data_IF_229028254129
#
_entry.id   IF_229028254129
#
_cell.length_a   1.000
_cell.length_b   1.000
_cell.length_c   1.000
_cell.angle_alpha   90.00
_cell.angle_beta   90.00
_cell.angle_gamma   90.00
#
_symmetry.space_group_name_H-M   'P 1'
#
loop_
_entity.id
_entity.type
_entity.pdbx_description
1 polymer ?
#
# COMPACT_ATOMS: atom_id res chain seq x y z
N UNK A 1 14.66 15.11 -8.99
CA UNK A 1 15.31 13.76 -9.55
C UNK A 1 14.04 12.54 -9.93
N UNK A 2 14.80 11.92 -10.54
CA UNK A 2 14.14 10.64 -11.35
C UNK A 2 14.82 9.59 -10.81
N UNK A 3 14.23 9.33 -9.37
CA UNK A 3 14.35 8.14 -8.93
C UNK A 3 13.54 7.35 -9.23
N UNK A 4 13.66 6.30 -10.43
CA UNK A 4 12.88 5.08 -11.15
C UNK A 4 13.34 4.28 -9.71
N UNK A 5 12.58 3.99 -8.91
CA UNK A 5 12.71 2.82 -7.68
C UNK A 5 11.95 1.57 -8.34
N UNK A 6 13.36 0.56 -8.47
CA UNK A 6 12.60 -0.98 -8.64
C UNK A 6 11.81 -1.69 -8.49
N UNK A 7 10.97 -2.28 -9.07
CA UNK A 7 9.75 -3.57 -8.58
C UNK A 7 10.18 -3.73 -7.18
N UNK A 8 11.09 -4.37 -7.21
CA UNK A 8 11.68 -4.84 -5.80
C UNK A 8 11.43 -3.92 -4.70
N UNK A 9 12.01 -2.71 -4.85
CA UNK A 9 11.81 -1.56 -3.66
C UNK A 9 10.69 -1.32 -3.75
N UNK A 10 9.71 -0.99 -4.85
CA UNK A 10 8.00 -0.87 -4.45
C UNK A 10 7.07 -1.71 -3.69
N UNK A 11 8.00 -3.18 -4.17
CA UNK A 11 7.32 -4.28 -3.21
C UNK A 11 7.29 -4.17 -1.99
N UNK A 12 9.28 -3.77 -1.47
CA UNK A 12 9.56 -3.74 0.26
C UNK A 12 8.48 -2.25 0.91
N UNK A 13 8.09 -1.29 -0.13
CA UNK A 13 7.46 -0.06 0.32
C UNK A 13 6.07 -0.53 0.81
N UNK A 14 5.45 -1.29 0.07
CA UNK A 14 4.54 -2.03 -0.04
C UNK A 14 4.07 -2.78 1.29
N UNK A 15 5.04 -3.84 1.34
CA UNK A 15 5.25 -4.88 2.50
C UNK A 15 5.03 -4.26 3.87
N UNK A 16 5.95 -3.46 3.76
CA UNK A 16 6.18 -2.16 5.33
C UNK A 16 4.92 -1.47 5.14
N UNK A 17 4.53 -0.82 4.46
CA UNK A 17 3.25 0.11 4.47
C UNK A 17 2.23 -0.93 4.95
N UNK A 18 1.82 -1.79 4.44
CA UNK A 18 0.58 -3.11 4.89
C UNK A 18 0.97 -3.51 6.16
N UNK A 19 2.26 -4.27 6.83
CA UNK A 19 2.46 -3.92 7.86
C UNK A 19 2.41 -3.44 8.86
N UNK A 20 2.48 -1.88 8.67
CA UNK A 20 1.92 -0.30 9.16
C UNK A 20 0.66 -0.48 9.92
N UNK A 21 -0.12 -0.39 8.39
CA UNK A 21 -1.68 -0.66 8.31
C UNK A 21 -2.17 -1.78 9.25
N UNK A 22 -1.70 -3.11 9.26
CA UNK A 22 -2.33 -3.78 10.28
C UNK A 22 -1.69 -3.51 11.72
N UNK A 23 -0.74 -3.16 12.16
CA UNK A 23 -0.26 -2.57 13.17
C UNK A 23 -1.66 -1.43 13.94
N UNK A 24 -1.12 -0.25 13.11
CA UNK A 24 -2.30 0.66 13.42
C UNK A 24 -3.93 0.19 13.19
N UNK A 25 -4.45 -0.64 12.55
CA UNK A 25 -5.99 -0.92 12.65
C UNK A 25 -5.61 -1.74 14.24
N UNK A 26 -4.84 -2.68 14.50
CA UNK A 26 -4.72 -3.17 15.88
C UNK A 26 -4.45 -2.68 17.12
N UNK A 27 -3.82 -1.59 17.01
CA UNK A 27 -3.46 -0.59 17.78
C UNK A 27 -4.64 0.31 18.22
N UNK A 28 -6.05 0.65 17.20
CA UNK A 28 -7.28 1.46 16.96
C UNK A 28 -8.33 -0.05 17.18
N UNK A 29 -8.20 -0.95 17.50
CA UNK A 29 -9.07 -1.97 17.52
C UNK A 29 -10.38 -1.78 15.51
N UNK A 30 -9.74 -1.33 14.85
CA UNK A 30 -10.51 -1.42 13.86
C UNK A 30 -10.13 -2.63 13.04
N UNK A 31 -10.80 -3.34 12.47
CA UNK A 31 -10.72 -4.64 11.23
C UNK A 31 -9.81 -4.11 9.93
N UNK A 32 -8.96 -4.71 9.35
CA UNK A 32 -8.20 -4.20 8.18
C UNK A 32 -9.27 -4.32 7.30
N UNK A 33 -10.11 -5.75 7.40
CA UNK A 33 -11.08 -5.50 6.10
C UNK A 33 -12.47 -4.65 6.29
N UNK A 34 -12.69 -3.88 7.35
CA UNK A 34 -13.58 -2.76 7.36
C UNK A 34 -13.61 -2.12 6.65
N UNK A 35 -14.85 -1.03 6.24
CA UNK A 35 -14.46 0.36 5.40
C UNK A 35 -13.10 1.62 6.45
N UNK A 36 -12.95 1.20 7.16
CA UNK A 36 -12.16 2.07 8.17
C UNK A 36 -11.05 1.17 8.19
N UNK A 37 -10.56 0.54 8.20
CA UNK A 37 -9.57 -0.39 7.95
C UNK A 37 -9.25 -0.07 6.23
N UNK A 38 -9.76 0.12 5.48
CA UNK A 38 -9.94 0.14 4.05
C UNK A 38 -9.35 1.96 3.96
N UNK A 39 -9.83 2.70 4.70
CA UNK A 39 -9.36 4.16 4.97
C UNK A 39 -8.43 4.10 5.24
N UNK A 40 -7.70 3.81 6.42
CA UNK A 40 -6.14 3.12 7.23
C UNK A 40 -5.18 2.42 5.84
N UNK A 41 -5.84 1.87 4.84
CA UNK A 41 -4.92 0.87 4.16
C UNK A 41 -4.69 2.32 2.75
N UNK A 42 -5.74 2.94 2.31
CA UNK A 42 -5.38 3.69 1.11
C UNK A 42 -4.60 4.91 1.39
N UNK A 43 -4.92 5.50 2.70
CA UNK A 43 -3.76 6.59 3.87
C UNK A 43 -2.11 6.04 3.44
N UNK A 44 -2.10 5.36 4.20
CA UNK A 44 -0.67 4.98 4.16
C UNK A 44 0.10 4.09 3.01
N UNK A 45 -0.78 3.22 2.77
CA UNK A 45 -0.51 2.65 1.25
C UNK A 45 -0.02 3.77 0.19
N UNK A 46 -1.21 3.81 0.01
CA UNK A 46 -0.99 5.00 -1.23
C UNK A 46 0.09 6.74 -0.76
N UNK A 47 0.08 7.07 0.54
CA UNK A 47 0.90 7.48 0.78
C UNK A 47 2.40 7.16 0.91
N UNK A 48 2.67 6.08 1.03
CA UNK A 48 4.16 5.71 1.00
C UNK A 48 4.60 5.32 -0.40
N UNK A 49 3.69 5.22 -1.17
CA UNK A 49 4.00 4.55 -2.84
C UNK A 49 3.93 5.87 -3.17
N UNK A 50 3.62 7.18 -3.34
CA UNK A 50 3.30 8.42 -3.38
C UNK A 50 4.59 8.80 -3.28
N UNK A 51 5.23 8.90 -2.26
CA UNK A 51 6.17 9.61 -2.12
C UNK A 51 7.82 8.91 -2.37
N UNK A 52 7.51 7.48 -2.57
CA UNK A 52 8.74 6.69 -3.74
C UNK A 52 8.07 6.59 -4.95
N UNK A 53 7.04 6.89 -5.80
CA UNK A 53 6.56 6.99 -6.91
C UNK A 53 5.99 8.11 -7.49
N UNK A 54 6.18 8.83 -7.29
CA UNK A 54 5.55 10.70 -7.21
C UNK A 54 4.88 10.84 -8.91
N UNK A 55 5.58 9.96 -9.73
CA UNK A 55 4.64 10.06 -11.21
C UNK A 55 4.58 9.05 -11.65
N UNK A 56 4.01 7.71 -11.27
CA UNK A 56 3.27 6.34 -11.18
C UNK A 56 1.90 6.42 -11.25
N UNK A 57 1.12 6.41 -11.77
CA UNK A 57 -0.38 6.36 -12.23
C UNK A 57 -0.86 5.06 -10.67
N UNK A 58 -1.80 5.27 -10.51
CA UNK A 58 -2.53 4.72 -9.77
C UNK A 58 -3.10 3.18 -10.51
N UNK A 59 -3.09 3.48 -11.59
CA UNK A 59 -3.04 2.20 -12.38
C UNK A 59 -1.91 1.29 -12.63
N UNK A 60 -0.32 1.49 -12.63
CA UNK A 60 0.65 1.15 -12.60
C UNK A 60 0.88 0.78 -11.31
N UNK A 61 0.52 1.78 -10.37
CA UNK A 61 0.92 1.36 -8.58
C UNK A 61 -0.09 -0.32 -8.50
N UNK A 62 -1.34 -0.53 -9.25
CA UNK A 62 -2.37 -1.84 -9.19
C UNK A 62 -1.20 -2.85 -10.23
N UNK A 63 -0.48 -2.45 -10.86
CA UNK A 63 0.60 -3.28 -11.71
C UNK A 63 1.42 -3.94 -11.19
N UNK A 64 2.06 -2.95 -10.05
CA UNK A 64 2.74 -3.33 -9.09
C UNK A 64 2.04 -4.40 -7.44
N UNK A 65 1.04 -4.19 -7.23
CA UNK A 65 0.23 -4.55 -6.21
C UNK A 65 -0.16 -6.08 -7.01
N UNK A 66 0.39 -6.54 -7.63
CA UNK A 66 -0.45 -8.22 -8.14
C UNK A 66 -1.79 -8.19 -6.90
N UNK A 67 -2.80 -7.80 -7.40
CA UNK A 67 -3.49 -8.34 -6.37
C UNK A 67 -3.86 -9.60 -5.55
N UNK A 68 -3.89 -9.60 -4.41
CA UNK A 68 -3.82 -10.82 -3.65
C UNK A 68 -5.27 -11.48 -4.88
N UNK A 69 -5.10 -12.63 -4.80
CA UNK A 69 -5.47 -13.34 -5.82
C UNK A 69 -7.08 -13.63 -4.50
N UNK A 70 -7.78 -12.81 -4.32
CA UNK A 70 -8.81 -12.82 -3.40
C UNK A 70 -9.66 -14.23 -4.43
N UNK A 71 -9.78 -15.02 -4.39
CA UNK A 71 -10.71 -15.94 -4.54
C UNK A 71 -12.25 -15.79 -4.18
N UNK A 72 -13.28 -15.58 -5.46
CA UNK A 72 -14.62 -15.09 -5.10
C UNK A 72 -15.07 -16.52 -4.56
#
# INVERSE_FOLDING_TARGET
MKTTITKAEAHEVLETATKLVEALAAANGVAVDSPDGQVLYDKIVFGALSECMPNVTIEQLFELLEKPEIDH
#
